data_IF_151399087523
#
_entry.id   IF_151399087523
#
_cell.length_a   1.000
_cell.length_b   1.000
_cell.length_c   1.000
_cell.angle_alpha   90.00
_cell.angle_beta   90.00
_cell.angle_gamma   90.00
#
_symmetry.space_group_name_H-M   'P 1'
#
loop_
_entity.id
_entity.type
_entity.pdbx_description
1 polymer ?
#
# COMPACT_ATOMS: atom_id res chain seq x y z
N UNK A 1 42.68 27.15 94.93
CA UNK A 1 41.63 27.61 94.14
C UNK A 1 41.77 28.08 92.70
N UNK A 2 42.82 28.79 92.33
CA UNK A 2 42.92 29.54 90.63
C UNK A 2 42.92 28.75 90.08
N UNK A 3 43.67 27.41 89.36
CA UNK A 3 43.61 26.50 88.86
C UNK A 3 42.82 25.28 87.80
N UNK A 4 41.42 25.62 89.15
CA UNK A 4 40.45 24.91 88.60
C UNK A 4 39.55 26.27 88.02
N UNK A 5 39.75 27.10 88.58
CA UNK A 5 38.63 28.45 87.76
C UNK A 5 39.34 28.16 86.04
N UNK A 6 40.51 28.30 86.03
CA UNK A 6 40.91 28.57 84.29
C UNK A 6 40.83 27.35 84.07
N UNK A 7 40.58 26.24 84.32
CA UNK A 7 39.93 24.69 83.52
C UNK A 7 38.70 24.80 82.89
N UNK A 8 37.60 25.85 84.10
CA UNK A 8 36.27 25.86 83.40
C UNK A 8 35.93 27.03 82.51
N UNK A 9 36.69 28.19 82.56
CA UNK A 9 36.93 29.14 81.50
C UNK A 9 36.81 28.64 80.23
N UNK A 10 38.05 27.73 80.05
CA UNK A 10 38.24 26.97 78.54
C UNK A 10 37.87 26.09 78.24
N UNK A 11 36.88 25.66 78.86
CA UNK A 11 36.06 24.45 78.64
C UNK A 11 34.75 25.40 78.51
N UNK A 12 34.21 26.34 78.67
CA UNK A 12 33.29 27.32 78.12
C UNK A 12 33.04 28.17 77.05
N UNK A 13 34.10 28.58 76.80
CA UNK A 13 34.75 29.27 75.36
C UNK A 13 35.02 28.50 74.42
N UNK A 14 35.01 26.98 74.15
CA UNK A 14 35.47 25.54 73.44
C UNK A 14 33.88 25.05 72.75
N UNK A 15 32.93 25.16 73.90
CA UNK A 15 31.50 25.02 73.73
C UNK A 15 30.61 25.95 72.57
N UNK A 16 30.92 27.15 72.75
CA UNK A 16 30.61 28.57 72.41
C UNK A 16 30.41 28.17 70.99
N UNK A 17 31.65 27.83 70.42
CA UNK A 17 32.21 28.23 68.83
C UNK A 17 31.53 27.15 68.46
N UNK A 18 31.25 25.80 68.61
CA UNK A 18 30.62 24.46 68.02
C UNK A 18 28.87 24.93 67.51
N UNK A 19 28.59 26.25 68.20
CA UNK A 19 27.68 26.45 67.90
C UNK A 19 27.17 26.73 66.37
N UNK A 20 27.98 27.79 65.96
CA UNK A 20 28.18 28.74 65.15
C UNK A 20 28.08 28.18 63.67
N UNK A 21 28.91 26.76 64.00
CA UNK A 21 29.01 25.81 62.32
C UNK A 21 27.65 25.30 62.15
N UNK A 22 26.75 25.45 62.49
CA UNK A 22 25.60 24.42 62.31
C UNK A 22 24.50 25.33 61.30
N UNK A 23 24.94 26.48 61.02
CA UNK A 23 24.12 27.71 60.08
C UNK A 23 24.72 28.10 58.50
N UNK A 24 25.49 26.61 58.30
CA UNK A 24 25.32 26.77 56.70
C UNK A 24 24.35 26.77 55.61
N UNK A 25 23.81 27.61 55.22
CA UNK A 25 22.30 27.58 54.20
C UNK A 25 22.37 26.60 53.80
N UNK A 26 21.50 25.64 53.98
CA UNK A 26 21.31 24.28 52.96
C UNK A 26 21.21 24.87 51.20
N UNK A 27 22.33 24.71 50.60
CA UNK A 27 21.85 24.56 49.25
C UNK A 27 20.55 24.06 48.87
N UNK A 28 19.32 24.67 48.34
CA UNK A 28 18.47 24.50 48.14
C UNK A 28 18.62 23.35 46.58
N UNK A 29 18.46 22.99 46.60
CA UNK A 29 18.57 21.11 45.89
C UNK A 29 18.03 21.65 44.61
N UNK A 30 18.58 21.62 43.48
CA UNK A 30 17.90 22.47 42.45
C UNK A 30 16.65 21.80 42.06
N UNK A 31 15.86 23.19 41.09
CA UNK A 31 14.73 22.26 40.88
C UNK A 31 14.68 21.02 39.99
N UNK A 32 14.19 20.35 40.23
CA UNK A 32 14.24 18.86 39.11
C UNK A 32 13.73 19.39 37.69
N UNK A 33 14.60 18.64 36.90
CA UNK A 33 15.01 19.74 35.54
C UNK A 33 14.32 18.27 34.76
N UNK A 34 12.51 18.81 34.68
CA UNK A 34 12.03 18.51 33.45
C UNK A 34 12.45 17.88 32.48
N UNK A 35 12.83 16.66 32.03
CA UNK A 35 13.52 16.04 30.67
C UNK A 35 11.87 15.69 29.97
N UNK A 36 11.65 16.74 29.33
CA UNK A 36 10.27 16.29 28.02
C UNK A 36 10.46 15.24 27.39
N UNK A 37 8.95 14.34 27.73
CA UNK A 37 9.51 12.93 27.60
C UNK A 37 8.79 12.96 26.44
N UNK A 38 9.81 12.66 24.92
CA UNK A 38 10.24 12.30 23.66
C UNK A 38 8.58 12.09 23.24
N UNK A 39 7.63 12.65 22.79
CA UNK A 39 6.26 12.67 22.30
C UNK A 39 6.93 12.46 20.58
N UNK A 40 5.79 11.27 20.35
CA UNK A 40 5.95 10.20 19.01
C UNK A 40 5.54 11.14 17.98
N UNK A 41 6.18 11.54 16.97
CA UNK A 41 5.91 12.47 15.63
C UNK A 41 5.54 11.31 14.68
N UNK A 42 4.94 11.46 13.16
CA UNK A 42 5.04 10.57 12.17
C UNK A 42 5.70 11.39 11.35
N UNK A 43 6.82 12.65 11.84
CA UNK A 43 6.71 13.00 10.29
C UNK A 43 8.28 12.34 10.11
N UNK A 44 8.59 12.36 8.73
CA UNK A 44 9.96 11.24 8.52
C UNK A 44 9.36 10.70 7.58
N UNK A 45 10.79 10.40 6.57
CA UNK A 45 10.80 9.74 5.39
C UNK A 45 10.71 7.79 6.32
N UNK A 46 10.14 7.14 5.49
CA UNK A 46 9.77 5.33 5.67
C UNK A 46 9.76 5.11 4.74
N UNK A 47 10.35 3.52 5.05
CA UNK A 47 10.37 2.21 3.88
C UNK A 47 9.75 1.09 4.69
N UNK A 48 9.20 0.57 3.77
CA UNK A 48 8.13 -1.04 4.37
C UNK A 48 8.01 -1.69 3.42
N UNK A 49 7.65 -3.24 3.62
CA UNK A 49 7.20 -4.42 2.68
C UNK A 49 5.90 -4.59 3.26
N UNK A 50 5.41 -4.97 2.36
CA UNK A 50 3.51 -4.77 2.60
C UNK A 50 3.25 -6.54 1.84
N UNK A 51 2.22 -7.27 2.41
CA UNK A 51 1.61 -8.42 1.66
C UNK A 51 0.07 -7.73 1.65
N UNK A 52 0.00 -7.56 -0.13
CA UNK A 52 -1.38 -7.30 -0.33
C UNK A 52 -2.45 -8.26 -1.19
N UNK A 53 -3.59 -8.23 -0.81
CA UNK A 53 -4.80 -9.16 -1.28
C UNK A 53 -5.59 -8.30 -2.49
N UNK A 54 -5.25 -8.76 -3.68
CA UNK A 54 -6.11 -7.91 -4.82
C UNK A 54 -6.74 -8.47 -5.47
N UNK A 55 -8.08 -8.03 -5.40
CA UNK A 55 -9.14 -8.68 -5.98
C UNK A 55 -9.89 -7.88 -7.29
N UNK A 56 -10.59 -8.59 -8.13
CA UNK A 56 -11.13 -7.36 -9.35
C UNK A 56 -12.43 -7.52 -9.47
N UNK A 57 -12.76 -6.55 -9.63
CA UNK A 57 -14.55 -6.40 -10.07
C UNK A 57 -14.84 -7.33 -11.78
N UNK A 58 -15.75 -7.40 -11.79
CA UNK A 58 -16.55 -7.92 -12.79
C UNK A 58 -16.08 -7.07 -14.32
N UNK A 59 -14.84 -7.41 -14.50
CA UNK A 59 -14.62 -6.35 -15.82
C UNK A 59 -14.95 -6.89 -17.06
N UNK A 60 -15.78 -5.83 -17.98
CA UNK A 60 -16.58 -6.13 -19.07
C UNK A 60 -15.53 -6.24 -20.38
N UNK A 61 -15.99 -6.96 -21.23
CA UNK A 61 -14.94 -6.97 -22.23
C UNK A 61 -16.05 -6.82 -23.81
N UNK A 62 -15.77 -5.90 -23.97
CA UNK A 62 -16.48 -6.02 -25.50
C UNK A 62 -16.24 -5.56 -27.08
N UNK A 63 -16.78 -6.73 -27.75
CA UNK A 63 -15.90 -7.19 -28.86
C UNK A 63 -17.41 -6.81 -29.57
N UNK A 64 -16.54 -5.56 -30.94
CA UNK A 64 -17.50 -5.18 -32.05
C UNK A 64 -16.87 -5.66 -33.37
N UNK A 65 -17.48 -6.10 -34.38
CA UNK A 65 -16.84 -6.28 -36.08
C UNK A 65 -16.55 -5.00 -36.75
N UNK A 66 -15.26 -4.89 -37.18
CA UNK A 66 -14.97 -3.67 -38.21
C UNK A 66 -15.78 -3.74 -38.86
N UNK A 67 -15.66 -4.77 -40.20
CA UNK A 67 -16.43 -4.71 -41.55
C UNK A 67 -17.72 -5.75 -41.43
N UNK A 68 -19.15 -4.93 -41.99
CA UNK A 68 -20.40 -5.37 -41.54
C UNK A 68 -20.73 -7.19 -41.23
N UNK A 69 -19.43 -7.61 -42.26
CA UNK A 69 -19.61 -9.73 -41.73
C UNK A 69 -19.70 -10.01 -40.53
N UNK A 70 -18.15 -8.74 -40.33
CA UNK A 70 -17.67 -9.23 -38.91
C UNK A 70 -18.72 -8.80 -38.04
N UNK A 71 -19.19 -7.73 -38.00
CA UNK A 71 -20.65 -6.85 -37.17
C UNK A 71 -21.97 -8.51 -37.18
N UNK A 72 -21.94 -8.27 -38.23
CA UNK A 72 -23.40 -9.56 -38.32
C UNK A 72 -23.04 -10.66 -37.37
N UNK A 73 -21.61 -11.33 -37.69
CA UNK A 73 -21.12 -12.09 -36.68
C UNK A 73 -21.36 -11.54 -35.38
N UNK A 74 -21.12 -10.73 -34.51
CA UNK A 74 -21.59 -10.27 -33.37
C UNK A 74 -22.75 -10.36 -33.16
N UNK A 75 -23.45 -9.69 -34.06
CA UNK A 75 -25.36 -9.50 -33.92
C UNK A 75 -25.79 -11.31 -33.88
N UNK A 76 -25.14 -11.85 -34.48
CA UNK A 76 -25.96 -13.53 -34.59
C UNK A 76 -25.31 -14.20 -33.00
N UNK A 77 -24.21 -13.71 -32.44
CA UNK A 77 -23.80 -14.18 -31.29
C UNK A 77 -22.71 -15.24 -31.41
N UNK A 78 -22.53 -15.26 -32.97
CA UNK A 78 -21.26 -16.04 -33.24
C UNK A 78 -19.63 -15.50 -32.73
N UNK A 79 -19.63 -14.64 -32.41
CA UNK A 79 -18.49 -13.60 -31.49
C UNK A 79 -19.34 -12.68 -30.01
N UNK A 80 -19.02 -13.13 -28.98
CA UNK A 80 -19.79 -12.46 -27.64
C UNK A 80 -19.58 -10.94 -28.12
N UNK A 81 -20.96 -10.14 -28.00
CA UNK A 81 -20.24 -8.41 -28.02
C UNK A 81 -20.36 -8.54 -26.76
N UNK A 82 -20.46 -8.90 -24.95
CA UNK A 82 -20.31 -8.82 -24.06
C UNK A 82 -20.30 -9.73 -23.26
N UNK A 83 -18.86 -10.18 -22.77
CA UNK A 83 -18.75 -10.87 -21.85
C UNK A 83 -17.77 -10.19 -20.57
N UNK A 84 -17.55 -11.29 -19.33
CA UNK A 84 -17.32 -10.63 -18.17
C UNK A 84 -16.02 -11.54 -17.92
N UNK A 85 -14.47 -11.15 -16.68
CA UNK A 85 -13.83 -11.79 -16.34
C UNK A 85 -13.74 -11.30 -15.18
N UNK A 86 -13.88 -12.19 -13.92
CA UNK A 86 -13.02 -11.85 -12.63
C UNK A 86 -12.41 -12.66 -11.69
N UNK A 87 -11.44 -12.58 -11.25
CA UNK A 87 -10.62 -13.09 -10.41
C UNK A 87 -10.84 -12.91 -9.13
N UNK A 88 -11.14 -14.05 -8.44
CA UNK A 88 -10.85 -13.92 -6.84
C UNK A 88 -9.50 -13.60 -6.16
N UNK A 89 -9.36 -12.81 -4.77
CA UNK A 89 -8.10 -12.28 -4.75
C UNK A 89 -6.59 -13.25 -4.65
N UNK A 90 -5.70 -12.46 -5.47
CA UNK A 90 -4.36 -13.41 -5.11
C UNK A 90 -3.87 -12.36 -4.25
N UNK A 91 -3.37 -12.81 -3.01
CA UNK A 91 -2.48 -12.50 -2.11
C UNK A 91 -0.58 -12.59 -3.12
N UNK A 92 0.08 -11.34 -2.96
CA UNK A 92 0.73 -10.96 -2.97
C UNK A 92 2.12 -9.78 -2.41
N UNK A 93 3.06 -9.50 -2.87
CA UNK A 93 3.81 -9.09 -1.75
C UNK A 93 4.58 -7.39 -2.50
N UNK A 94 4.81 -6.84 -1.48
CA UNK A 94 5.14 -5.10 -2.06
C UNK A 94 5.87 -4.51 -1.37
N UNK A 95 6.56 -3.74 -1.43
CA UNK A 95 7.09 -2.56 -1.24
C UNK A 95 6.93 -1.26 -1.30
N UNK A 96 7.12 -0.63 -0.02
CA UNK A 96 6.50 1.00 0.47
C UNK A 96 7.40 1.50 0.66
N UNK A 97 7.25 2.97 -0.27
CA UNK A 97 8.62 3.90 0.55
C UNK A 97 7.37 5.23 0.24
N UNK A 98 7.67 6.36 1.29
CA UNK A 98 7.50 7.56 1.37
C UNK A 98 7.82 8.80 2.97
N UNK A 99 7.23 9.72 2.21
CA UNK A 99 7.27 10.90 3.44
C UNK A 99 6.35 11.53 4.06
N UNK A 100 5.94 11.67 5.02
CA UNK A 100 4.97 11.67 6.13
C UNK A 100 5.24 13.49 6.96
N UNK A 101 4.27 14.82 6.94
CA UNK A 101 4.77 15.77 7.88
C UNK A 101 3.92 15.80 8.60
N UNK A 102 3.72 15.89 10.13
CA UNK A 102 2.81 15.83 11.03
C UNK A 102 2.69 17.36 11.21
N UNK A 103 1.48 18.07 11.22
CA UNK A 103 1.63 19.62 11.70
C UNK A 103 2.23 19.63 13.39
N UNK A 104 1.39 18.96 14.08
CA UNK A 104 1.46 19.35 15.65
C UNK A 104 2.19 17.85 16.21
N UNK A 105 3.32 17.70 17.05
CA UNK A 105 3.82 16.23 17.61
C UNK A 105 2.79 15.89 18.50
N UNK A 106 2.78 14.58 18.52
CA UNK A 106 1.40 13.55 18.99
C UNK A 106 0.64 13.56 18.66
N UNK A 107 -0.63 14.56 18.64
CA UNK A 107 -2.29 14.62 18.03
C UNK A 107 -1.92 15.68 17.18
N UNK A 108 -2.32 15.52 15.68
CA UNK A 108 -2.67 16.43 14.53
C UNK A 108 -2.58 16.23 13.13
N UNK A 109 -3.09 16.72 12.33
CA UNK A 109 -3.00 16.42 10.88
C UNK A 109 -1.82 16.34 10.07
N UNK A 110 -1.75 15.34 9.38
CA UNK A 110 -0.58 14.68 8.74
C UNK A 110 -0.82 14.67 7.04
N UNK A 111 0.10 15.21 6.80
CA UNK A 111 0.04 15.33 5.29
C UNK A 111 1.40 14.68 5.03
N UNK A 112 0.99 13.85 3.30
CA UNK A 112 2.26 13.00 3.18
C UNK A 112 2.06 12.06 1.63
N UNK A 113 3.09 11.48 1.33
CA UNK A 113 3.51 11.43 0.08
C UNK A 113 3.83 9.25 0.11
N UNK A 114 3.48 8.60 -0.46
CA UNK A 114 3.47 7.32 -0.83
C UNK A 114 3.71 6.74 -2.34
N UNK A 115 4.64 5.71 -2.10
CA UNK A 115 4.47 5.30 -3.23
C UNK A 115 4.88 3.56 -3.06
N UNK A 116 3.83 2.69 -3.69
CA UNK A 116 4.26 1.57 -3.46
C UNK A 116 3.80 0.77 -4.57
N UNK A 117 5.00 -0.24 -4.21
CA UNK A 117 4.92 -1.49 -5.54
C UNK A 117 4.56 -2.52 -5.18
N UNK A 118 3.52 -3.82 -5.86
CA UNK A 118 2.86 -4.52 -5.64
C UNK A 118 3.10 -5.55 -6.99
N UNK A 119 3.86 -6.79 -6.74
CA UNK A 119 3.59 -8.04 -7.29
C UNK A 119 2.52 -8.82 -7.40
N UNK A 120 1.69 -8.26 -8.64
CA UNK A 120 0.24 -8.84 -8.65
C UNK A 120 -0.42 -10.21 -9.54
N UNK A 121 1.10 -10.32 -10.44
CA UNK A 121 0.79 -12.00 -11.06
C UNK A 121 -0.90 -12.02 -11.57
N UNK A 122 -1.78 -10.97 -11.47
CA UNK A 122 -3.21 -11.71 -11.65
C UNK A 122 -3.15 -11.83 -13.16
N UNK A 123 -3.68 -13.01 -13.92
CA UNK A 123 -4.22 -13.50 -15.00
C UNK A 123 -5.06 -14.27 -14.98
N UNK A 124 -6.27 -13.57 -15.96
CA UNK A 124 -7.65 -13.82 -16.03
C UNK A 124 -7.64 -14.65 -17.46
N UNK A 125 -8.59 -16.03 -17.70
CA UNK A 125 -8.80 -16.37 -18.94
C UNK A 125 -10.06 -16.50 -18.82
N UNK A 126 -10.84 -16.42 -20.28
CA UNK A 126 -12.24 -16.38 -20.32
C UNK A 126 -12.28 -17.10 -21.35
N UNK A 127 -12.99 -17.74 -21.80
CA UNK A 127 -13.67 -19.09 -22.62
C UNK A 127 -14.70 -18.59 -23.39
N UNK A 128 -15.65 -18.05 -24.23
CA UNK A 128 -16.98 -17.80 -24.25
C UNK A 128 -17.25 -18.90 -25.93
N UNK A 129 -18.13 -19.84 -26.13
CA UNK A 129 -18.25 -20.23 -26.95
C UNK A 129 -20.04 -19.33 -27.46
N UNK A 130 -19.45 -19.37 -28.49
CA UNK A 130 -20.67 -18.72 -29.75
C UNK A 130 -22.01 -19.36 -30.36
N UNK A 131 -22.75 -18.83 -31.20
CA UNK A 131 -23.51 -19.56 -31.99
C UNK A 131 -22.57 -20.23 -32.74
N UNK A 132 -22.96 -21.74 -33.73
CA UNK A 132 -22.48 -21.72 -34.57
C UNK A 132 -22.68 -21.13 -35.75
N UNK A 133 -21.97 -21.63 -37.29
CA UNK A 133 -21.86 -21.06 -38.49
C UNK A 133 -23.36 -21.69 -39.02
N UNK A 134 -23.82 -22.77 -38.51
CA UNK A 134 -24.74 -23.43 -39.31
C UNK A 134 -25.58 -23.44 -38.10
N UNK A 135 -27.14 -23.84 -38.45
CA UNK A 135 -27.75 -24.20 -37.07
C UNK A 135 -27.54 -25.26 -36.72
N UNK A 136 -27.15 -26.06 -35.22
CA UNK A 136 -27.19 -27.66 -34.84
C UNK A 136 -25.66 -27.46 -34.96
N UNK A 137 -24.71 -26.97 -35.45
CA UNK A 137 -23.56 -26.74 -35.80
C UNK A 137 -22.48 -26.30 -34.63
N UNK A 138 -21.18 -26.70 -34.65
CA UNK A 138 -20.69 -26.84 -33.70
C UNK A 138 -20.00 -25.36 -33.05
N UNK A 139 -19.98 -24.60 -31.90
CA UNK A 139 -20.09 -23.19 -32.06
C UNK A 139 -18.64 -22.30 -32.14
N UNK A 140 -18.41 -21.47 -32.22
CA UNK A 140 -17.42 -21.09 -33.10
C UNK A 140 -16.58 -20.48 -31.03
N UNK A 141 -15.34 -20.50 -30.98
CA UNK A 141 -14.61 -20.22 -29.59
C UNK A 141 -14.17 -18.73 -29.70
N UNK A 142 -14.06 -18.29 -28.70
CA UNK A 142 -13.41 -16.64 -28.04
C UNK A 142 -12.97 -16.92 -26.92
N UNK A 143 -11.75 -16.97 -26.93
CA UNK A 143 -10.79 -16.72 -25.57
C UNK A 143 -10.36 -15.16 -25.73
N UNK A 144 -10.14 -15.04 -24.49
CA UNK A 144 -9.54 -13.60 -23.87
C UNK A 144 -9.28 -13.64 -22.69
N UNK A 145 -7.88 -13.37 -22.60
CA UNK A 145 -6.84 -13.10 -21.67
C UNK A 145 -6.31 -12.21 -21.07
N UNK A 146 -6.21 -11.44 -20.05
CA UNK A 146 -5.43 -10.26 -19.46
C UNK A 146 -5.10 -10.24 -18.45
N UNK A 147 -3.93 -9.71 -17.69
CA UNK A 147 -2.82 -9.69 -17.33
C UNK A 147 -2.47 -8.87 -16.52
N UNK A 148 -2.09 -8.88 -15.04
CA UNK A 148 -1.12 -7.62 -14.34
C UNK A 148 -0.37 -8.33 -14.13
N UNK A 149 0.57 -8.04 -13.92
CA UNK A 149 2.26 -8.32 -13.22
C UNK A 149 2.29 -7.67 -12.27
N UNK A 150 2.63 -6.60 -11.72
CA UNK A 150 2.37 -5.42 -11.00
C UNK A 150 1.80 -4.37 -11.07
N UNK A 151 1.42 -3.78 -9.85
CA UNK A 151 0.93 -2.64 -9.79
C UNK A 151 1.55 -2.05 -8.61
N UNK A 152 2.14 -0.64 -9.41
CA UNK A 152 2.85 0.76 -8.97
C UNK A 152 1.58 1.93 -8.55
N UNK A 153 1.71 2.42 -7.28
CA UNK A 153 0.71 3.69 -6.62
C UNK A 153 1.44 4.68 -5.95
N UNK A 154 1.92 5.75 -6.98
CA UNK A 154 1.90 7.08 -6.14
C UNK A 154 0.93 7.87 -5.79
N UNK A 155 0.78 7.73 -4.63
CA UNK A 155 -0.19 8.65 -3.77
C UNK A 155 0.19 9.52 -2.66
N UNK A 156 -0.91 11.00 -2.90
CA UNK A 156 -0.96 11.79 -1.49
C UNK A 156 -2.04 11.27 -0.85
N UNK A 157 -1.44 11.05 0.76
CA UNK A 157 -2.31 10.77 1.97
C UNK A 157 -2.31 11.99 2.83
N UNK A 158 -3.55 12.38 3.28
CA UNK A 158 -3.84 13.38 4.36
C UNK A 158 -4.78 12.15 5.66
N UNK A 159 -4.56 12.66 6.56
CA UNK A 159 -5.01 11.93 7.73
C UNK A 159 -4.68 12.93 8.61
N UNK A 160 -5.34 12.29 10.14
CA UNK A 160 -5.57 12.71 11.75
C UNK A 160 -4.47 11.32 12.18
N UNK A 161 -3.72 11.68 13.13
CA UNK A 161 -2.68 11.02 13.98
C UNK A 161 -3.31 11.84 15.82
N UNK A 162 -3.47 10.30 16.26
CA UNK A 162 -4.08 10.03 17.08
C UNK A 162 -2.68 9.46 18.45
N UNK A 163 -1.66 10.56 18.78
CA UNK A 163 -0.52 9.95 18.94
C UNK A 163 -0.03 8.83 18.53
N UNK A 164 0.26 7.65 18.85
CA UNK A 164 0.36 6.38 18.37
C UNK A 164 -0.25 5.64 16.74
N UNK A 165 -1.68 6.42 16.79
CA UNK A 165 -2.52 5.55 15.84
C UNK A 165 -2.89 6.83 14.99
N UNK A 166 -2.39 6.30 13.12
CA UNK A 166 -3.00 7.53 12.34
C UNK A 166 -3.87 6.81 10.97
N UNK A 167 -5.24 7.66 10.88
CA UNK A 167 -6.02 6.99 10.22
C UNK A 167 -5.77 7.88 8.84
N UNK A 168 -5.80 7.53 7.47
CA UNK A 168 -6.12 8.99 6.41
C UNK A 168 -6.80 7.81 5.22
N UNK A 169 -6.79 9.16 4.62
CA UNK A 169 -7.65 8.79 2.79
C UNK A 169 -6.09 9.01 2.46
N UNK A 170 -6.12 8.67 1.04
CA UNK A 170 -5.12 8.94 0.13
C UNK A 170 -5.43 8.24 -1.45
N UNK A 171 -5.04 9.46 -2.04
CA UNK A 171 -5.10 9.63 -3.75
C UNK A 171 -4.19 9.96 -4.43
N UNK A 172 -4.05 9.05 -5.86
CA UNK A 172 -2.88 9.48 -6.80
C UNK A 172 -3.07 8.81 -8.18
N UNK A 173 -2.15 8.54 -8.62
CA UNK A 173 -1.41 7.83 -9.77
C UNK A 173 -1.52 6.41 -9.38
N UNK A 174 -2.06 5.22 -10.10
CA UNK A 174 -2.01 4.16 -10.15
C UNK A 174 -0.89 3.58 -11.86
N UNK A 175 -0.04 3.11 -11.64
CA UNK A 175 0.66 2.48 -13.17
C UNK A 175 0.94 1.20 -13.36
N UNK A 176 1.01 0.53 -14.37
CA UNK A 176 1.94 -1.20 -14.15
C UNK A 176 1.71 -1.67 -15.36
N UNK A 177 2.06 -2.82 -16.07
CA UNK A 177 1.99 -3.49 -16.91
C UNK A 177 0.59 -4.30 -17.24
N UNK A 178 0.47 -3.86 -18.49
CA UNK A 178 -0.98 -4.48 -18.81
C UNK A 178 -1.21 -5.54 -19.94
N UNK A 179 -1.39 -6.77 -20.07
CA UNK A 179 -1.72 -7.70 -21.14
C UNK A 179 -2.87 -8.00 -21.40
N UNK A 180 -3.22 -7.44 -22.33
CA UNK A 180 -4.60 -8.29 -23.22
C UNK A 180 -4.39 -9.01 -24.18
N UNK A 181 -5.52 -10.22 -24.21
CA UNK A 181 -5.19 -10.86 -25.80
C UNK A 181 -6.63 -11.37 -25.52
N UNK A 182 -6.79 -11.38 -27.24
CA UNK A 182 -8.06 -12.14 -27.77
C UNK A 182 -7.98 -12.65 -28.85
N UNK A 183 -8.19 -14.13 -28.96
CA UNK A 183 -8.16 -14.78 -29.63
C UNK A 183 -9.35 -15.65 -30.40
N UNK A 184 -10.26 -15.76 -31.78
CA UNK A 184 -10.70 -16.11 -32.01
C UNK A 184 -10.92 -17.56 -32.89
N UNK A 185 -11.64 -18.63 -33.18
CA UNK A 185 -11.66 -19.51 -33.22
C UNK A 185 -12.41 -20.00 -34.05
N UNK A 186 -12.66 -20.58 -35.32
CA UNK A 186 -13.35 -21.47 -36.04
C UNK A 186 -13.56 -22.77 -34.98
N UNK A 187 -14.94 -23.00 -35.67
CA UNK A 187 -15.98 -24.26 -34.84
C UNK A 187 -14.52 -25.62 -34.65
N UNK A 188 -14.08 -25.67 -36.26
CA UNK A 188 -12.81 -26.77 -35.74
C UNK A 188 -11.54 -26.44 -35.26
N UNK A 189 -11.63 -25.81 -34.38
CA UNK A 189 -10.33 -25.11 -33.12
C UNK A 189 -9.53 -24.40 -34.39
N UNK A 190 -9.19 -24.18 -35.50
CA UNK A 190 -8.33 -23.24 -35.95
C UNK A 190 -8.43 -21.60 -35.61
N UNK A 191 -7.15 -21.39 -35.32
CA UNK A 191 -7.40 -19.82 -35.38
C UNK A 191 -7.25 -19.00 -36.67
N UNK A 192 -8.34 -18.18 -36.05
CA UNK A 192 -8.94 -17.58 -37.00
C UNK A 192 -8.82 -16.37 -36.95
N UNK A 193 -8.84 -15.52 -35.35
CA UNK A 193 -8.32 -13.90 -35.71
C UNK A 193 -7.60 -13.97 -34.83
N UNK A 194 -6.62 -12.71 -34.29
CA UNK A 194 -5.97 -12.66 -32.96
C UNK A 194 -5.31 -11.62 -33.40
N UNK A 195 -5.90 -10.76 -31.71
CA UNK A 195 -5.11 -9.80 -31.36
C UNK A 195 -4.55 -9.67 -29.63
N UNK A 196 -3.36 -8.80 -29.87
CA UNK A 196 -2.43 -8.64 -28.59
C UNK A 196 -2.42 -7.30 -27.89
N UNK A 197 -2.36 -6.93 -26.61
CA UNK A 197 -2.03 -5.44 -26.47
C UNK A 197 -0.93 -6.13 -25.43
N UNK A 198 0.30 -5.29 -25.29
CA UNK A 198 0.94 -5.04 -23.79
C UNK A 198 1.72 -4.35 -24.34
N UNK A 199 1.42 -3.24 -22.76
CA UNK A 199 2.13 -1.97 -22.30
C UNK A 199 2.05 -1.14 -21.23
N UNK A 200 2.40 -0.24 -20.59
CA UNK A 200 2.35 0.08 -19.62
C UNK A 200 1.66 1.22 -19.57
N UNK A 201 0.53 1.13 -18.51
CA UNK A 201 -0.71 1.94 -18.15
C UNK A 201 -0.48 2.60 -17.32
N UNK A 202 -1.07 3.92 -17.45
CA UNK A 202 -1.47 4.48 -16.01
C UNK A 202 -2.87 4.92 -15.70
N UNK A 203 -3.39 5.39 -14.66
CA UNK A 203 -4.84 5.31 -14.36
C UNK A 203 -4.98 6.39 -12.63
N UNK A 204 -6.03 6.03 -12.13
CA UNK A 204 -6.03 6.46 -11.16
C UNK A 204 -5.99 5.67 -9.79
N UNK A 205 -5.47 5.74 -8.55
CA UNK A 205 -5.74 5.05 -7.43
C UNK A 205 -6.26 5.87 -5.87
N UNK A 206 -7.35 5.62 -5.45
CA UNK A 206 -7.69 5.91 -4.29
C UNK A 206 -8.20 5.18 -3.05
N UNK A 207 -8.50 5.28 -1.86
CA UNK A 207 -8.62 5.37 -0.77
C UNK A 207 -8.41 5.55 0.75
N UNK A 208 -8.13 4.29 1.62
CA UNK A 208 -7.77 4.97 3.43
C UNK A 208 -7.07 3.71 3.34
N UNK A 209 -6.46 4.03 4.95
CA UNK A 209 -6.01 3.35 6.15
C UNK A 209 -5.62 3.53 7.12
N UNK A 210 -4.95 2.42 8.17
CA UNK A 210 -5.01 3.24 9.26
C UNK A 210 -3.26 2.47 9.48
N UNK A 211 -2.79 3.19 10.34
CA UNK A 211 -0.93 3.08 10.67
C UNK A 211 -1.43 2.92 12.13
N UNK A 212 -0.34 2.03 12.83
CA UNK A 212 -0.22 2.10 14.20
C UNK A 212 1.34 2.13 14.56
N UNK A 213 1.80 2.91 15.10
CA UNK A 213 3.40 2.89 15.68
C UNK A 213 3.71 1.81 16.94
N UNK A 214 3.78 1.19 17.46
CA UNK A 214 4.83 0.41 18.17
C UNK A 214 5.63 1.19 19.27
N UNK A 215 4.73 0.64 20.42
CA UNK A 215 5.18 1.47 21.73
C UNK A 215 6.70 0.39 22.13
N UNK A 216 7.82 1.66 22.55
CA UNK A 216 9.28 0.97 22.46
C UNK A 216 9.28 -0.45 23.39
N UNK A 217 8.34 -0.44 24.95
CA UNK A 217 7.80 -1.51 25.45
C UNK A 217 6.98 -2.71 25.31
N UNK A 218 6.80 -2.43 24.04
CA UNK A 218 5.72 -3.82 23.34
C UNK A 218 6.29 -5.08 23.41
N UNK A 219 5.37 -6.07 23.82
CA UNK A 219 6.22 -7.44 23.86
C UNK A 219 6.83 -7.67 22.40
N UNK A 220 7.49 -6.89 21.23
CA UNK A 220 7.85 -7.36 20.56
C UNK A 220 9.21 -7.04 20.28
N UNK A 221 9.44 -6.19 21.45
CA UNK A 221 11.04 -6.08 22.28
C UNK A 221 11.54 -7.15 22.65
N UNK A 222 11.31 -8.63 22.68
CA UNK A 222 10.79 -9.43 23.74
C UNK A 222 11.90 -10.24 22.41
N UNK A 223 10.91 -10.35 21.48
CA UNK A 223 11.95 -10.91 20.16
C UNK A 223 13.04 -10.68 18.82
N UNK A 224 13.76 -9.68 20.02
CA UNK A 224 14.90 -9.05 19.85
C UNK A 224 15.74 -9.18 18.82
N UNK A 225 15.17 -9.78 17.41
CA UNK A 225 15.57 -9.19 16.37
C UNK A 225 16.23 -8.33 15.58
N UNK A 226 15.37 -7.46 16.15
CA UNK A 226 15.46 -5.81 15.10
C UNK A 226 16.79 -4.99 16.23
N UNK A 227 17.51 -5.96 17.37
CA UNK A 227 18.76 -5.29 18.12
C UNK A 227 20.17 -5.96 17.72
N UNK A 228 19.80 -6.95 16.61
CA UNK A 228 20.99 -7.61 15.71
C UNK A 228 21.39 -6.90 14.44
N UNK A 229 20.09 -6.21 13.94
CA UNK A 229 19.93 -5.53 13.03
C UNK A 229 19.94 -4.10 13.01
N UNK A 230 20.24 -3.48 14.13
CA UNK A 230 19.83 -2.18 14.92
C UNK A 230 18.52 -1.55 14.20
N UNK A 231 17.60 -1.87 14.27
CA UNK A 231 16.31 -1.65 14.11
C UNK A 231 15.81 -0.94 15.21
N UNK A 232 15.86 0.47 15.50
CA UNK A 232 14.87 0.83 16.73
C UNK A 232 13.33 0.61 16.87
N UNK A 233 12.76 -0.14 17.58
CA UNK A 233 11.24 -0.40 17.31
C UNK A 233 10.27 0.70 17.36
N UNK A 234 10.65 2.03 17.82
CA UNK A 234 9.76 3.03 17.99
C UNK A 234 9.77 3.77 16.51
N UNK A 235 10.52 3.25 15.94
CA UNK A 235 10.24 3.51 14.65
C UNK A 235 9.37 2.85 13.58
N UNK A 236 8.96 1.02 14.02
CA UNK A 236 8.22 0.56 13.38
C UNK A 236 7.02 0.83 13.52
N UNK A 237 5.82 1.11 12.37
CA UNK A 237 4.56 0.79 12.38
C UNK A 237 3.87 -0.15 11.67
N UNK A 238 2.53 -0.28 11.80
CA UNK A 238 2.03 -1.71 11.38
C UNK A 238 1.06 -0.80 10.31
N UNK A 239 0.83 -1.17 8.92
CA UNK A 239 -0.63 -0.45 8.20
C UNK A 239 -1.46 -1.61 7.83
N UNK A 240 -2.53 -0.87 7.72
CA UNK A 240 -3.42 -1.63 6.79
C UNK A 240 -4.30 -0.79 6.11
N UNK A 241 -4.18 -1.45 4.64
CA UNK A 241 -4.92 -0.05 3.76
C UNK A 241 -5.85 -0.79 2.76
N UNK A 242 -6.49 0.17 2.46
CA UNK A 242 -7.70 -0.21 0.86
C UNK A 242 -7.34 0.74 0.38
N UNK A 243 -7.39 0.19 -0.89
CA UNK A 243 -7.43 1.30 -2.12
C UNK A 243 -8.29 0.59 -3.69
N UNK A 244 -9.11 1.28 -3.79
CA UNK A 244 -9.10 0.72 -5.82
C UNK A 244 -8.17 1.85 -7.00
N UNK A 245 -7.96 0.88 -8.00
CA UNK A 245 -7.66 1.29 -8.53
C UNK A 245 -8.24 1.37 -10.30
N UNK A 246 -8.29 2.11 -11.14
CA UNK A 246 -8.56 2.17 -12.30
C UNK A 246 -7.62 2.44 -13.26
N UNK A 247 -7.07 1.13 -14.31
CA UNK A 247 -6.39 1.82 -15.49
C UNK A 247 -6.34 2.09 -16.57
N UNK A 248 -7.53 2.16 -16.39
CA UNK A 248 -8.72 2.42 -17.52
C UNK A 248 -9.50 1.39 -18.81
N UNK A 249 -9.19 1.84 -19.93
CA UNK A 249 -9.73 1.08 -20.80
C UNK A 249 -8.90 1.05 -21.97
N UNK A 250 -9.05 0.09 -22.84
CA UNK A 250 -8.13 -0.22 -23.96
C UNK A 250 -8.68 -1.33 -24.77
N UNK A 251 -8.08 -0.83 -25.92
CA UNK A 251 -9.58 -1.43 -27.72
C UNK A 251 -8.43 -2.10 -28.09
N UNK A 252 -8.39 -3.46 -28.09
CA UNK A 252 -7.47 -4.40 -28.67
C UNK A 252 -8.01 -5.07 -30.27
N UNK A 253 -6.99 -4.10 -31.55
CA UNK A 253 -7.43 -4.76 -32.77
C UNK A 253 -7.25 -6.44 -32.59
N UNK A 254 -8.10 -7.29 -33.34
CA UNK A 254 -8.29 -8.38 -33.27
C UNK A 254 -8.68 -8.53 -34.67
N UNK A 255 -7.21 -8.96 -35.38
CA UNK A 255 -7.00 -8.99 -37.01
C UNK A 255 -7.48 -9.96 -37.35
N UNK A 256 -7.65 -10.59 -38.81
CA UNK A 256 -7.93 -12.31 -39.44
C UNK A 256 -6.61 -12.52 -39.82
N UNK A 257 -6.36 -14.10 -39.24
CA UNK A 257 -5.04 -15.11 -39.40
C UNK A 257 -5.44 -15.07 -40.96
N UNK A 258 -4.08 -14.33 -42.27
CA UNK A 258 -4.71 -14.26 -43.37
C UNK A 258 -4.49 -15.85 -44.08
N UNK A 259 -5.68 -15.86 -45.16
CA UNK A 259 -5.98 -17.04 -45.23
C UNK A 259 -6.98 -18.11 -44.85
N UNK A 260 -7.45 -17.81 -43.55
CA UNK A 260 -8.90 -18.35 -42.94
C UNK A 260 -9.52 -17.20 -42.28
N UNK A 261 -9.19 -15.97 -41.86
CA UNK A 261 -10.29 -15.15 -41.86
C UNK A 261 -10.34 -13.77 -42.57
N UNK A 262 -11.28 -13.22 -43.11
CA UNK A 262 -11.42 -11.51 -43.14
C UNK A 262 -12.53 -10.93 -42.56
N UNK A 263 -11.54 -9.52 -42.43
CA UNK A 263 -11.67 -8.17 -41.75
C UNK A 263 -10.90 -8.33 -40.26
N UNK A 264 -11.97 -7.55 -39.08
CA UNK A 264 -10.80 -7.40 -38.30
C UNK A 264 -12.13 -7.14 -37.03
N UNK A 265 -12.16 -7.37 -35.91
CA UNK A 265 -12.60 -7.25 -34.41
C UNK A 265 -11.97 -5.95 -33.71
N UNK A 266 -12.75 -5.49 -32.81
CA UNK A 266 -12.19 -4.32 -31.31
C UNK A 266 -12.85 -5.11 -30.55
N UNK A 267 -11.89 -5.88 -29.32
CA UNK A 267 -11.92 -6.11 -28.25
C UNK A 267 -11.68 -4.84 -27.27
N UNK A 268 -12.57 -4.30 -26.63
CA UNK A 268 -12.08 -3.16 -26.10
C UNK A 268 -12.33 -4.17 -24.07
N UNK A 269 -11.21 -3.81 -23.42
CA UNK A 269 -10.91 -4.82 -22.31
C UNK A 269 -10.62 -3.21 -21.09
N UNK A 270 -11.12 -2.90 -19.66
CA UNK A 270 -10.83 -2.25 -18.82
C UNK A 270 -10.35 -2.95 -17.55
N UNK A 271 -9.26 -2.26 -16.89
CA UNK A 271 -8.65 -3.06 -16.02
C UNK A 271 -8.73 -1.88 -14.91
N UNK A 272 -9.48 -2.48 -14.11
CA UNK A 272 -9.89 -1.97 -12.85
C UNK A 272 -10.16 -3.20 -11.26
N UNK A 273 -9.86 -2.33 -9.84
CA UNK A 273 -9.95 -3.54 -9.41
C UNK A 273 -9.70 -2.90 -7.89
N UNK A 274 -9.57 -3.57 -6.86
CA UNK A 274 -9.33 -3.39 -5.33
C UNK A 274 -8.24 -4.04 -5.13
N UNK A 275 -7.88 -3.63 -3.73
CA UNK A 275 -6.51 -4.41 -3.27
C UNK A 275 -6.50 -3.91 -1.84
N UNK A 276 -6.28 -4.89 -0.73
CA UNK A 276 -6.65 -4.57 0.88
C UNK A 276 -4.67 -4.94 1.07
N UNK A 277 -4.21 -3.96 1.61
CA UNK A 277 -2.84 -4.06 1.97
C UNK A 277 -2.53 -4.05 3.58
N UNK A 278 -1.37 -4.78 4.02
CA UNK A 278 -1.29 -4.73 5.23
C UNK A 278 0.43 -5.30 5.33
N UNK A 279 1.15 -4.46 5.98
CA UNK A 279 2.35 -4.20 6.33
C UNK A 279 3.36 -3.97 7.73
N UNK A 280 4.48 -3.64 7.18
CA UNK A 280 4.98 -2.43 8.09
C UNK A 280 6.01 -1.71 7.29
N UNK A 281 6.16 -0.23 8.24
CA UNK A 281 7.30 0.33 7.87
C UNK A 281 8.17 0.75 8.60
N UNK A 282 9.31 1.06 8.29
CA UNK A 282 10.38 1.19 9.54
C UNK A 282 10.68 3.29 9.13
N UNK A 283 10.55 3.68 9.95
CA UNK A 283 10.60 5.17 9.90
C UNK A 283 11.96 5.65 10.05
N UNK A 284 12.45 6.77 9.43
CA UNK A 284 13.63 6.81 9.15
C UNK A 284 13.59 8.86 9.61
N UNK A 285 14.26 9.35 10.97
CA UNK A 285 14.52 10.08 11.96
C UNK A 285 13.50 10.71 12.04
N UNK A 286 13.36 11.95 13.06
CA UNK A 286 12.42 12.72 13.80
C UNK A 286 11.92 11.93 15.16
N UNK A 287 12.14 11.88 16.26
CA UNK A 287 12.07 11.82 17.25
C UNK A 287 12.05 12.88 17.74
#
# INVERSE_FOLDING_TARGET
MMKKLLLASAATALVSTAAVAADLPRRAAPPPVFTPVPVFTWTGFYAGLESAYTFTDRERITTVGVLPGNATNVALGRRPFLTSTSQDGIANIGGTAGYNYQFTPGSGFVVGVANSIDWTDITKNRVVLGTGNVAGGPPNISQFRQSLDWLGTLTGRVGYAFDRVMVYGMGGLAYGNVFHDANFYTPGGALQFAGRYDDFKTGFAYGGGIEFAIPTDSFLNYFAVGKYLGIKYDAVTIKAEYLHYDLGTQNVLVAAIPGVGNGSYISRFRTEGSIVRAGFNYKFGGF
#
